data_IF_535759904698
#
_entry.id   IF_535759904698
#
_cell.length_a   1.000
_cell.length_b   1.000
_cell.length_c   1.000
_cell.angle_alpha   90.00
_cell.angle_beta   90.00
_cell.angle_gamma   90.00
#
_symmetry.space_group_name_H-M   'P 1'
#
loop_
_entity.id
_entity.type
_entity.pdbx_description
1 polymer ?
#
# COMPACT_ATOMS: atom_id res chain seq x y z
N UNK A 1 2.77 -21.94 13.59
CA UNK A 1 2.11 -21.97 11.63
C UNK A 1 2.79 -20.34 11.27
N UNK A 2 4.13 -21.21 9.94
CA UNK A 2 4.64 -20.07 9.55
C UNK A 2 3.77 -19.60 8.51
N UNK A 3 3.68 -18.28 7.83
CA UNK A 3 2.77 -18.15 6.08
C UNK A 3 4.32 -18.66 5.43
N UNK A 4 4.09 -19.19 4.64
CA UNK A 4 4.99 -19.18 3.51
C UNK A 4 5.96 -18.43 2.84
N UNK A 5 6.58 -17.50 3.29
CA UNK A 5 7.26 -16.27 2.71
C UNK A 5 7.63 -16.35 1.49
N UNK A 6 6.53 -15.28 0.61
CA UNK A 6 6.82 -15.48 -0.51
C UNK A 6 5.05 -14.61 -1.07
N UNK A 7 4.10 -15.04 -0.41
CA UNK A 7 2.71 -14.67 -0.91
C UNK A 7 2.84 -13.55 -0.19
N UNK A 8 3.26 -12.65 -0.89
CA UNK A 8 2.63 -10.74 0.02
C UNK A 8 1.54 -10.85 -0.23
N UNK A 9 0.71 -10.51 0.60
CA UNK A 9 -1.16 -10.31 0.21
C UNK A 9 -0.92 -8.88 0.16
N UNK A 10 -1.67 -8.86 -1.55
CA UNK A 10 -2.26 -7.34 -1.59
C UNK A 10 -3.48 -7.17 -1.12
N UNK A 11 -2.90 -5.88 -0.49
CA UNK A 11 -3.79 -5.47 0.40
C UNK A 11 -4.40 -4.76 -0.34
N UNK A 12 -6.08 -4.27 0.31
CA UNK A 12 -6.62 -3.19 0.06
C UNK A 12 -6.48 -2.53 0.78
N UNK A 13 -6.72 -1.17 0.36
CA UNK A 13 -7.23 0.82 1.02
C UNK A 13 -7.09 0.17 2.52
N UNK A 14 -8.67 -0.39 2.69
CA UNK A 14 -8.67 -1.16 4.57
C UNK A 14 -8.01 -1.67 5.03
N UNK A 15 -7.51 -2.49 4.18
CA UNK A 15 -6.33 -3.45 5.15
C UNK A 15 -5.23 -2.73 5.23
N UNK A 16 -4.51 -1.95 4.35
CA UNK A 16 -3.38 -1.04 4.40
C UNK A 16 -3.98 0.05 5.50
N UNK A 17 -4.76 0.86 5.60
CA UNK A 17 -5.44 1.97 6.60
C UNK A 17 -5.26 0.68 8.25
N UNK A 18 -5.81 -0.24 8.23
CA UNK A 18 -5.64 -1.18 9.62
C UNK A 18 -4.16 -1.24 10.06
N UNK A 19 -3.29 -1.85 9.00
CA UNK A 19 -2.06 -2.09 9.35
C UNK A 19 -1.15 -1.28 9.63
N UNK A 20 -1.30 0.52 9.10
CA UNK A 20 -0.81 1.53 9.49
C UNK A 20 -1.28 2.07 10.42
N UNK A 21 -2.51 1.88 10.72
CA UNK A 21 -3.39 2.68 11.51
C UNK A 21 -3.35 4.24 11.93
N UNK A 22 -4.10 4.02 9.86
CA UNK A 22 -3.93 5.92 9.38
C UNK A 22 -5.52 5.67 8.48
N UNK A 23 -6.01 6.82 8.15
CA UNK A 23 -6.99 7.14 7.68
C UNK A 23 -6.81 7.43 6.36
N UNK A 24 -7.91 6.90 5.57
CA UNK A 24 -8.08 6.95 3.90
C UNK A 24 -7.64 8.23 3.24
N UNK A 25 -7.09 9.25 4.29
CA UNK A 25 -6.87 11.01 3.35
C UNK A 25 -5.63 10.60 3.49
N UNK A 26 -5.05 9.83 5.07
CA UNK A 26 -3.33 9.75 4.80
C UNK A 26 -2.87 8.79 3.21
N UNK A 27 -3.58 7.38 2.90
CA UNK A 27 -3.17 7.04 2.14
C UNK A 27 -3.28 7.72 0.83
N UNK A 28 -4.47 8.35 0.60
CA UNK A 28 -4.67 9.21 -0.68
C UNK A 28 -3.23 9.79 -0.94
N UNK A 29 -2.61 10.63 0.32
CA UNK A 29 -1.34 11.75 -0.24
C UNK A 29 -0.67 10.68 0.01
N UNK A 30 -0.49 9.38 0.58
CA UNK A 30 0.61 8.38 -0.40
C UNK A 30 0.91 8.42 -1.52
N UNK A 31 -0.44 7.81 -2.25
CA UNK A 31 -0.57 7.54 -3.56
C UNK A 31 -0.36 8.92 -4.54
N UNK A 32 -0.68 9.78 -3.54
CA UNK A 32 -0.19 11.45 -4.43
C UNK A 32 0.74 11.30 -4.62
N UNK A 33 1.79 11.24 -3.20
CA UNK A 33 3.46 10.99 -3.15
C UNK A 33 3.88 10.35 -4.23
N UNK A 34 3.35 9.01 -4.81
CA UNK A 34 3.48 8.27 -5.97
C UNK A 34 4.48 6.52 -5.31
N UNK A 35 2.93 6.64 -4.22
CA UNK A 35 3.16 5.09 -3.48
C UNK A 35 2.59 4.16 -5.00
N UNK A 36 3.15 3.03 -4.39
CA UNK A 36 3.20 1.65 -5.67
C UNK A 36 2.05 1.13 -5.40
N UNK A 37 1.31 1.24 -6.22
CA UNK A 37 -0.57 0.70 -6.39
C UNK A 37 -0.42 0.14 -7.36
N UNK A 38 -1.49 -1.28 -7.34
CA UNK A 38 -1.50 -1.86 -8.72
C UNK A 38 -3.06 -1.94 -9.00
N UNK A 39 -3.33 -1.21 -10.14
CA UNK A 39 -4.49 -1.20 -10.95
C UNK A 39 -5.17 -2.31 -11.21
N UNK A 40 -5.86 -3.25 -10.13
CA UNK A 40 -6.63 -4.77 -10.69
C UNK A 40 -7.54 -4.48 -12.03
N UNK A 41 -6.37 -4.75 -13.02
CA UNK A 41 -7.55 -5.04 -14.46
C UNK A 41 -8.86 -6.46 -14.26
N UNK A 42 -9.73 -6.16 -13.57
CA UNK A 42 -10.79 -6.93 -13.62
C UNK A 42 -11.69 -6.44 -14.47
N UNK A 43 -13.00 -6.78 -15.29
CA UNK A 43 -14.06 -6.02 -15.55
C UNK A 43 -14.79 -6.34 -14.32
N UNK A 44 -15.57 -5.49 -14.63
CA UNK A 44 -17.10 -5.31 -14.30
C UNK A 44 -17.26 -4.73 -12.72
N UNK A 45 -17.95 -3.23 -12.46
CA UNK A 45 -18.85 -3.31 -11.65
C UNK A 45 -18.65 -3.52 -10.54
N UNK A 46 -17.67 -2.52 -9.42
CA UNK A 46 -17.73 -2.20 -7.69
C UNK A 46 -16.02 -1.18 -7.91
N UNK A 47 -16.52 -0.19 -8.10
CA UNK A 47 -14.96 1.02 -7.50
C UNK A 47 -14.16 -0.20 -7.75
N UNK A 48 -13.07 0.65 -8.56
CA UNK A 48 -11.88 0.50 -9.18
C UNK A 48 -10.85 -0.18 -7.84
N UNK A 49 -10.57 -1.63 -7.72
CA UNK A 49 -9.86 -2.14 -6.74
C UNK A 49 -8.57 -2.11 -6.91
N UNK A 50 -7.96 -0.74 -6.07
CA UNK A 50 -6.64 -0.53 -6.60
C UNK A 50 -5.94 -1.40 -4.66
N UNK A 51 -4.95 -2.33 -5.30
CA UNK A 51 -4.79 -3.30 -4.46
C UNK A 51 -3.12 -2.90 -3.85
N UNK A 52 -2.84 -2.73 -2.83
CA UNK A 52 -1.62 -2.30 -2.32
C UNK A 52 -0.42 -3.44 -1.97
N UNK A 53 0.51 -3.80 -2.81
CA UNK A 53 1.97 -4.40 -2.25
C UNK A 53 2.24 -4.36 -1.30
N UNK A 54 2.24 -4.81 0.27
CA UNK A 54 2.98 -4.51 1.16
C UNK A 54 4.22 -4.63 1.63
N UNK A 55 5.27 -4.83 0.49
CA UNK A 55 6.44 -4.66 0.19
C UNK A 55 6.91 -3.98 -0.20
N UNK A 56 6.24 -3.16 -1.50
CA UNK A 56 6.62 -2.66 -2.13
C UNK A 56 6.17 -1.24 -1.38
N UNK A 57 5.03 -1.54 -0.84
CA UNK A 57 5.12 0.08 0.43
C UNK A 57 5.73 0.37 1.52
N UNK A 58 6.08 -1.13 1.83
CA UNK A 58 7.43 -1.06 2.97
C UNK A 58 8.78 -0.46 2.52
N UNK A 59 9.12 -0.64 1.09
CA UNK A 59 10.19 -0.37 0.41
C UNK A 59 10.45 1.04 -0.02
N UNK A 60 8.93 1.68 -0.57
CA UNK A 60 8.78 2.89 -0.84
C UNK A 60 8.82 3.74 0.52
N UNK A 61 8.32 2.94 1.68
CA UNK A 61 8.07 3.92 3.02
C UNK A 61 9.80 4.30 3.25
N UNK A 62 10.78 3.07 3.56
CA UNK A 62 11.64 3.24 3.71
C UNK A 62 12.97 4.26 3.36
N UNK A 63 12.37 4.55 1.41
CA UNK A 63 12.93 5.69 1.38
C UNK A 63 12.48 6.55 1.36
N UNK A 64 11.61 6.58 2.23
CA UNK A 64 10.73 8.03 2.29
C UNK A 64 11.13 8.54 3.49
N UNK A 65 11.51 7.27 4.32
CA UNK A 65 11.78 7.71 5.77
C UNK A 65 13.59 7.92 5.65
N UNK A 66 14.17 7.59 4.75
CA UNK A 66 15.26 8.00 5.04
C UNK A 66 15.35 9.73 4.11
N UNK A 67 14.85 10.14 3.29
CA UNK A 67 14.51 11.14 2.79
C UNK A 67 13.45 12.59 4.11
N UNK A 68 13.10 11.69 5.01
CA UNK A 68 12.93 12.34 6.21
C UNK A 68 13.98 12.85 7.76
N UNK A 69 14.27 11.30 7.53
CA UNK A 69 15.81 11.57 7.95
C UNK A 69 16.68 12.58 8.27
N UNK A 70 16.78 13.22 7.19
CA UNK A 70 18.21 13.82 6.63
C UNK A 70 17.52 15.20 6.49
N UNK A 71 16.29 15.56 6.90
CA UNK A 71 15.72 16.87 7.19
C UNK A 71 15.95 17.94 8.00
#
# INVERSE_FOLDING_TARGET
MSLPAGLTPLLSQQELETYYDVSDWTVLQWIKAGMPVEPMRGTGTQKANRRFDLNEVKAWHAEQSQLAATA
#
